data_IF_116475786930
#
_entry.id   IF_116475786930
#
_cell.length_a   1.000
_cell.length_b   1.000
_cell.length_c   1.000
_cell.angle_alpha   90.00
_cell.angle_beta   90.00
_cell.angle_gamma   90.00
#
_symmetry.space_group_name_H-M   'P 1'
#
loop_
_entity.id
_entity.type
_entity.pdbx_description
1 polymer ?
#
# COMPACT_ATOMS: atom_id res chain seq x y z
N UNK A 1 11.72 20.96 0.19
CA UNK A 1 12.07 19.73 1.50
C UNK A 1 13.53 19.74 1.76
N UNK A 2 13.85 19.14 3.06
CA UNK A 2 15.54 19.34 3.30
C UNK A 2 15.68 18.06 3.09
N UNK A 3 16.77 17.64 2.00
CA UNK A 3 17.21 16.76 1.75
C UNK A 3 18.26 16.42 2.81
N UNK A 4 17.91 15.15 4.03
CA UNK A 4 18.70 14.37 4.60
C UNK A 4 19.62 13.21 3.97
N UNK A 5 20.94 13.58 5.15
CA UNK A 5 22.06 12.22 4.10
C UNK A 5 21.52 10.81 5.16
N UNK A 6 21.79 10.09 4.30
CA UNK A 6 21.13 8.24 5.35
C UNK A 6 22.49 7.62 4.78
N UNK A 7 23.35 6.53 5.84
CA UNK A 7 24.08 5.90 5.44
C UNK A 7 23.59 4.38 5.20
N UNK A 8 23.76 3.89 4.24
CA UNK A 8 23.88 2.50 4.37
C UNK A 8 25.43 1.88 4.13
N UNK A 9 25.11 0.00 3.83
CA UNK A 9 26.20 -0.57 3.46
C UNK A 9 26.08 -0.31 1.80
N UNK A 10 27.51 -0.45 1.87
CA UNK A 10 27.73 -0.57 -0.02
C UNK A 10 27.13 -1.65 -0.88
N UNK A 11 26.35 -2.91 -0.32
CA UNK A 11 25.88 -3.66 -0.89
C UNK A 11 24.46 -3.25 -1.37
N UNK A 12 24.08 -2.67 -0.51
CA UNK A 12 22.25 -1.73 -0.20
C UNK A 12 22.48 -0.97 -1.22
N UNK A 13 23.38 0.09 -1.14
CA UNK A 13 23.53 1.13 -2.13
C UNK A 13 23.46 0.47 -3.87
N UNK A 14 24.35 -0.49 -4.02
CA UNK A 14 24.74 -0.87 -5.13
C UNK A 14 23.40 -1.42 -5.54
N UNK A 15 22.22 -2.23 -4.78
CA UNK A 15 21.32 -3.04 -5.32
C UNK A 15 20.19 -1.86 -5.70
N UNK A 16 19.90 -0.59 -4.80
CA UNK A 16 19.61 0.19 -5.00
C UNK A 16 19.46 1.29 -5.92
N UNK A 17 21.05 1.03 -6.86
CA UNK A 17 21.09 1.77 -8.17
C UNK A 17 20.83 0.83 -8.84
N UNK A 18 21.10 -0.48 -9.69
CA UNK A 18 21.13 -1.34 -9.90
C UNK A 18 18.84 -0.69 -10.04
N UNK A 19 18.48 -1.11 -9.43
CA UNK A 19 16.83 -0.80 -9.21
C UNK A 19 16.65 0.31 -10.11
N UNK A 20 17.37 1.83 -9.56
CA UNK A 20 16.94 2.71 -9.96
C UNK A 20 17.01 2.44 -11.32
N UNK A 21 18.19 2.25 -11.88
CA UNK A 21 18.40 1.88 -13.39
C UNK A 21 17.18 1.46 -13.97
N UNK A 22 16.85 0.26 -13.97
CA UNK A 22 16.23 -0.61 -13.98
C UNK A 22 14.51 0.58 -14.48
N UNK A 23 14.48 1.46 -13.83
CA UNK A 23 13.52 1.59 -13.35
C UNK A 23 13.55 3.78 -13.87
N UNK A 24 14.40 3.56 -14.34
CA UNK A 24 14.72 5.14 -14.98
C UNK A 24 14.52 6.28 -14.05
N UNK A 25 14.97 6.12 -12.46
CA UNK A 25 15.01 7.12 -11.67
C UNK A 25 16.10 6.63 -11.32
N UNK A 26 16.25 8.17 -9.86
CA UNK A 26 17.49 8.20 -8.94
C UNK A 26 17.11 7.44 -7.92
N UNK A 27 18.01 7.15 -7.54
CA UNK A 27 17.69 6.47 -5.71
C UNK A 27 17.12 7.03 -5.01
N UNK A 28 17.68 8.61 -4.88
CA UNK A 28 16.41 9.56 -4.07
C UNK A 28 15.02 9.16 -4.43
N UNK A 29 14.49 9.37 -5.83
CA UNK A 29 13.61 9.16 -5.74
C UNK A 29 12.83 7.34 -5.24
N UNK A 30 13.27 6.70 -6.02
CA UNK A 30 13.10 5.45 -5.55
C UNK A 30 12.91 5.26 -4.26
N UNK A 31 13.89 5.56 -3.85
CA UNK A 31 13.69 6.08 -1.89
C UNK A 31 12.63 6.48 -1.39
N UNK A 32 12.00 7.54 -2.18
CA UNK A 32 10.84 8.43 -1.57
C UNK A 32 9.25 7.32 -1.89
N UNK A 33 9.80 6.83 -3.39
CA UNK A 33 8.75 6.09 -3.60
C UNK A 33 8.52 4.81 -2.76
N UNK A 34 9.48 4.15 -2.52
CA UNK A 34 9.26 3.08 -1.65
C UNK A 34 9.07 3.83 0.09
N UNK A 35 9.26 4.62 0.25
CA UNK A 35 8.85 5.44 1.83
C UNK A 35 7.10 5.44 1.83
N UNK A 36 6.96 6.11 0.07
CA UNK A 36 5.25 6.42 -0.05
C UNK A 36 4.64 4.70 0.22
N UNK A 37 4.86 3.84 -0.30
CA UNK A 37 4.68 2.66 -0.64
C UNK A 37 4.47 2.42 1.07
N UNK A 38 4.72 2.22 2.04
CA UNK A 38 5.46 1.69 2.99
C UNK A 38 5.00 2.54 4.03
N UNK A 39 4.03 2.95 4.33
CA UNK A 39 3.42 4.00 5.56
C UNK A 39 3.47 3.54 7.01
N UNK A 40 3.64 3.96 7.81
CA UNK A 40 3.89 3.49 9.07
C UNK A 40 2.93 3.33 9.54
N UNK A 41 3.28 2.23 10.67
CA UNK A 41 1.33 2.08 11.53
C UNK A 41 0.91 3.60 12.17
N UNK A 42 1.15 4.27 12.13
CA UNK A 42 0.55 5.97 12.68
C UNK A 42 0.21 6.02 11.33
N UNK A 43 0.97 6.32 10.39
CA UNK A 43 0.54 7.11 9.71
C UNK A 43 -1.03 6.15 8.35
N UNK A 44 -0.91 5.01 9.00
CA UNK A 44 -2.15 4.24 8.49
C UNK A 44 -2.96 4.43 9.62
N UNK A 45 -3.12 4.47 10.58
CA UNK A 45 -3.85 4.73 11.43
C UNK A 45 -4.73 6.06 11.30
N UNK A 46 -3.83 7.13 11.17
CA UNK A 46 -4.46 8.37 10.42
C UNK A 46 -5.03 8.27 9.40
N UNK A 47 -4.91 7.74 8.64
CA UNK A 47 -5.31 8.01 7.17
C UNK A 47 -6.84 7.08 7.14
N UNK A 48 -6.71 6.04 8.27
CA UNK A 48 -8.42 4.89 8.10
C UNK A 48 -8.97 6.05 9.30
N UNK A 49 -8.50 6.93 10.26
CA UNK A 49 -9.51 7.81 11.18
C UNK A 49 -9.84 8.97 10.12
N UNK A 50 -9.25 9.55 9.00
CA UNK A 50 -9.50 10.74 8.34
C UNK A 50 -10.52 9.25 6.60
N UNK A 51 -10.83 8.77 6.64
CA UNK A 51 -11.31 7.98 5.53
C UNK A 51 -12.76 7.63 6.29
N UNK A 52 -12.51 7.13 7.55
CA UNK A 52 -14.25 6.72 8.52
C UNK A 52 -14.85 8.22 8.31
N UNK A 53 -13.78 9.35 9.09
CA UNK A 53 -14.73 10.76 8.69
C UNK A 53 -15.09 11.13 7.42
N UNK A 54 -14.08 11.12 6.72
CA UNK A 54 -14.95 11.17 5.04
C UNK A 54 -16.02 10.95 4.55
N UNK A 55 -16.33 9.15 5.22
CA UNK A 55 -17.33 8.51 5.18
C UNK A 55 -18.64 9.17 5.84
N UNK A 56 -18.40 9.63 7.32
CA UNK A 56 -19.50 10.06 7.92
C UNK A 56 -19.99 10.89 7.26
N UNK A 57 -19.17 12.09 6.92
CA UNK A 57 -19.57 13.67 6.09
C UNK A 57 -20.01 13.14 5.14
N UNK A 58 -19.63 12.04 4.00
CA UNK A 58 -20.34 11.75 2.52
C UNK A 58 -21.60 11.15 2.72
N UNK A 59 -22.30 10.22 3.63
CA UNK A 59 -23.40 9.71 4.01
C UNK A 59 -24.17 9.88 5.14
N UNK A 60 -23.71 11.47 5.48
CA UNK A 60 -24.76 12.35 6.26
C UNK A 60 -24.84 11.29 7.46
N UNK A 61 -24.14 9.89 7.86
CA UNK A 61 -24.66 9.05 8.91
C UNK A 61 -23.44 9.45 10.07
N UNK A 62 -23.82 9.38 11.43
CA UNK A 62 -22.87 9.06 12.42
C UNK A 62 -22.94 7.75 12.48
N UNK A 63 -21.67 6.83 11.84
CA UNK A 63 -21.48 5.56 11.94
C UNK A 63 -20.19 5.63 12.52
N UNK A 64 -20.60 4.70 13.83
CA UNK A 64 -19.49 4.28 15.30
C UNK A 64 -18.62 3.26 14.65
N UNK A 65 -17.43 3.73 15.07
CA UNK A 65 -15.56 3.15 14.82
C UNK A 65 -16.24 1.47 14.66
N UNK A 66 -17.23 0.92 15.77
CA UNK A 66 -17.52 -0.37 16.02
C UNK A 66 -18.03 -1.24 14.95
N UNK A 67 -18.54 -0.36 13.67
CA UNK A 67 -19.61 -0.62 12.65
C UNK A 67 -18.51 -0.67 11.19
N UNK A 68 -17.89 0.05 11.63
CA UNK A 68 -16.37 -0.21 10.35
C UNK A 68 -15.71 -1.33 10.55
N UNK A 69 -15.38 -1.86 11.93
CA UNK A 69 -14.53 -2.91 12.85
C UNK A 69 -15.49 -4.38 12.31
N UNK A 70 -16.93 -4.07 12.01
CA UNK A 70 -17.35 -5.04 11.92
C UNK A 70 -17.85 -5.58 10.40
N UNK A 71 -17.72 -4.68 9.06
CA UNK A 71 -17.29 -4.13 8.48
C UNK A 71 -16.71 -5.79 7.59
N UNK A 72 -17.57 -5.97 6.40
CA UNK A 72 -16.77 -7.47 5.71
C UNK A 72 -15.38 -6.89 5.20
N UNK A 73 -14.70 -7.93 5.21
CA UNK A 73 -13.38 -7.83 4.14
C UNK A 73 -14.05 -7.64 2.77
N UNK A 74 -14.20 -6.92 1.88
CA UNK A 74 -14.82 -6.50 0.58
C UNK A 74 -13.55 -6.91 -0.31
N UNK A 75 -12.27 -6.02 0.09
CA UNK A 75 -11.27 -6.27 -0.85
C UNK A 75 -10.60 -7.60 -0.75
N UNK A 76 -10.48 -8.30 0.55
CA UNK A 76 -9.57 -10.03 0.48
C UNK A 76 -10.77 -11.28 0.01
N UNK A 77 -12.10 -10.28 -0.23
CA UNK A 77 -13.15 -11.51 -0.80
C UNK A 77 -12.86 -11.15 -2.25
N UNK A 78 -12.72 -9.99 -2.86
CA UNK A 78 -12.32 -9.57 -4.38
C UNK A 78 -11.00 -10.50 -4.25
N UNK A 79 -9.98 -10.79 -3.56
CA UNK A 79 -8.46 -11.15 -4.21
C UNK A 79 -8.69 -12.12 -4.04
N UNK A 80 -9.67 -13.29 -2.97
CA UNK A 80 -10.20 -14.85 -3.25
C UNK A 80 -10.79 -15.06 -4.40
N UNK A 81 -11.97 -14.10 -4.72
CA UNK A 81 -12.37 -14.61 -6.23
C UNK A 81 -11.47 -14.22 -7.15
N UNK A 82 -10.53 -13.17 -7.44
CA UNK A 82 -9.65 -13.25 -8.40
C UNK A 82 -8.63 -14.25 -8.74
N UNK A 83 -8.09 -14.96 -7.31
CA UNK A 83 -7.25 -16.01 -6.94
C UNK A 83 -8.22 -16.93 -7.73
N UNK A 84 -9.19 -17.96 -7.33
CA UNK A 84 -10.12 -18.98 -7.89
C UNK A 84 -10.16 -18.79 -9.46
N UNK A 85 -10.39 -17.55 -10.06
CA UNK A 85 -10.69 -17.49 -10.94
C UNK A 85 -9.56 -18.13 -11.86
N UNK A 86 -8.70 -17.59 -11.18
CA UNK A 86 -6.96 -18.10 -12.44
C UNK A 86 -6.68 -19.11 -11.64
N UNK A 87 -7.00 -20.32 -10.48
CA UNK A 87 -6.55 -21.43 -10.69
C UNK A 87 -8.04 -22.11 -11.68
N UNK A 88 -9.05 -21.55 -11.71
CA UNK A 88 -9.73 -22.35 -12.55
C UNK A 88 -9.44 -22.16 -13.95
N UNK A 89 -9.09 -21.14 -14.56
CA UNK A 89 -8.45 -20.48 -15.96
C UNK A 89 -7.24 -21.72 -16.16
N UNK A 90 -6.30 -21.77 -15.11
CA UNK A 90 -5.55 -22.63 -15.24
C UNK A 90 -5.83 -24.31 -15.15
N UNK A 91 -6.71 -24.94 -14.61
CA UNK A 91 -7.35 -26.14 -14.62
C UNK A 91 -8.23 -26.60 -16.24
N UNK A 92 -8.25 -25.61 -17.13
CA UNK A 92 -8.95 -25.55 -18.24
C UNK A 92 -7.91 -25.88 -19.40
N UNK A 93 -6.43 -25.04 -18.88
CA UNK A 93 -6.05 -25.90 -20.23
C UNK A 93 -4.93 -26.84 -20.12
N UNK A 94 -5.29 -28.07 -19.41
CA UNK A 94 -4.73 -29.40 -19.03
C UNK A 94 -5.44 -30.28 -19.61
#
# INVERSE_FOLDING_TARGET
>A
MASTTIQVQRETRDHLAELAKERGVSIGQLVEALAAQQPTAAQRAERLAADRELVRRMMGVDIPDEEFEQAPDVLGNIYKIAAEKVRAARGTAA
#
